data_IF_310307821032
#
_entry.id   IF_310307821032
#
_cell.length_a   1.000
_cell.length_b   1.000
_cell.length_c   1.000
_cell.angle_alpha   90.00
_cell.angle_beta   90.00
_cell.angle_gamma   90.00
#
_symmetry.space_group_name_H-M   'P 1'
#
loop_
_entity.id
_entity.type
_entity.pdbx_description
1 polymer ?
#
# COMPACT_ATOMS: atom_id res chain seq x y z
N UNK A 1 -2.87 -9.62 16.99
CA UNK A 1 -1.52 -8.53 16.68
C UNK A 1 -1.76 -8.08 15.84
N UNK A 2 -2.33 -6.50 15.75
CA UNK A 2 -2.75 -5.52 14.29
C UNK A 2 -1.42 -5.12 13.64
N UNK A 3 -1.65 -5.71 12.51
CA UNK A 3 -0.29 -5.56 11.85
C UNK A 3 -0.20 -4.26 11.29
N UNK A 4 0.76 -3.32 11.23
CA UNK A 4 1.03 -2.22 10.38
C UNK A 4 1.44 -2.22 8.97
N UNK A 5 0.41 -0.77 8.67
CA UNK A 5 1.15 -1.31 7.06
C UNK A 5 2.17 -1.39 6.85
N UNK A 6 2.53 -1.77 5.72
CA UNK A 6 4.44 -1.90 4.79
C UNK A 6 4.47 -1.53 3.78
N UNK A 7 5.42 -0.80 3.34
CA UNK A 7 5.70 -0.53 2.11
C UNK A 7 7.57 -1.21 1.86
N UNK A 8 7.00 -1.72 0.50
CA UNK A 8 8.59 -2.12 -0.06
C UNK A 8 8.97 -2.01 -1.34
N UNK A 9 10.01 -2.04 -2.09
CA UNK A 9 9.99 -1.81 -3.27
C UNK A 9 9.87 -3.25 -3.94
N UNK A 10 9.37 -3.00 -5.37
CA UNK A 10 9.09 -4.33 -6.03
C UNK A 10 10.46 -4.63 -6.82
N UNK A 11 11.17 -6.38 -7.17
CA UNK A 11 12.05 -6.03 -7.83
C UNK A 11 12.34 -5.45 -9.59
N UNK A 12 11.32 -5.32 -9.93
CA UNK A 12 11.43 -4.31 -11.25
C UNK A 12 11.79 -3.08 -11.43
N UNK A 13 12.04 -2.35 -9.98
CA UNK A 13 12.07 -1.21 -9.85
C UNK A 13 10.82 -0.17 -9.91
N UNK A 14 10.15 -0.54 -10.80
CA UNK A 14 8.84 0.09 -11.07
C UNK A 14 7.35 0.32 -10.03
N UNK A 15 7.44 -0.51 -9.40
CA UNK A 15 6.47 -0.43 -8.20
C UNK A 15 7.06 -0.29 -6.88
N UNK A 16 6.30 -0.22 -5.88
CA UNK A 16 5.98 -0.32 -4.56
C UNK A 16 4.70 -1.47 -4.59
N UNK A 17 5.33 -2.29 -3.22
CA UNK A 17 4.21 -3.23 -2.78
C UNK A 17 3.57 -2.71 -1.75
N UNK A 18 2.58 -2.18 -1.48
CA UNK A 18 1.60 -1.24 -0.51
C UNK A 18 0.78 -2.90 0.19
N UNK A 19 0.90 -3.10 1.62
CA UNK A 19 -0.41 -3.94 2.61
C UNK A 19 -0.62 -2.88 3.39
N UNK A 20 -1.86 -3.52 3.57
CA UNK A 20 -2.44 -2.89 5.53
C UNK A 20 -3.75 -4.20 5.44
N UNK A 21 -4.04 -3.84 6.87
CA UNK A 21 -4.85 -4.88 6.96
C UNK A 21 -6.58 -3.52 6.99
N UNK A 22 -7.35 -4.50 5.95
CA UNK A 22 -8.11 -3.33 5.49
C UNK A 22 -9.54 -4.06 6.00
N UNK A 23 -10.30 -3.30 7.17
CA UNK A 23 -10.96 -3.88 7.13
C UNK A 23 -12.60 -3.67 6.72
N UNK A 24 -12.31 -4.59 5.18
CA UNK A 24 -13.47 -4.53 4.29
C UNK A 24 -13.94 -5.65 4.11
N UNK A 25 -15.96 -5.77 4.97
CA UNK A 25 -16.66 -6.56 4.56
C UNK A 25 -17.17 -7.01 3.74
N UNK A 26 -17.16 -6.76 2.12
CA UNK A 26 -18.05 -6.64 1.14
C UNK A 26 -17.01 -7.29 0.09
N UNK A 27 -16.37 -8.49 -0.38
CA UNK A 27 -15.63 -8.86 -1.43
C UNK A 27 -16.74 -8.99 -2.45
N UNK A 28 -17.61 -9.01 -2.74
CA UNK A 28 -18.80 -9.63 -4.03
C UNK A 28 -18.96 -8.41 -4.51
N UNK A 29 -17.98 -6.98 -4.59
CA UNK A 29 -18.56 -6.09 -5.57
C UNK A 29 -17.16 -5.82 -6.24
N UNK A 30 -16.04 -6.40 -5.74
CA UNK A 30 -14.67 -5.74 -6.50
C UNK A 30 -14.20 -7.25 -7.76
N UNK A 31 -15.05 -7.99 -7.80
CA UNK A 31 -15.06 -8.89 -8.91
C UNK A 31 -13.65 -9.77 -8.67
N UNK A 32 -13.24 -10.03 -7.80
CA UNK A 32 -12.22 -10.86 -7.56
C UNK A 32 -12.71 -11.90 -6.77
N UNK A 33 -13.41 -12.79 -7.79
CA UNK A 33 -13.66 -13.94 -7.01
C UNK A 33 -12.44 -15.07 -6.76
N UNK A 34 -12.47 -15.15 -5.46
CA UNK A 34 -11.43 -16.52 -5.41
C UNK A 34 -10.45 -16.39 -4.00
N UNK A 35 -10.36 -15.01 -4.21
CA UNK A 35 -9.10 -15.23 -2.41
C UNK A 35 -10.45 -15.19 -1.27
N UNK A 36 -10.14 -16.08 -0.57
CA UNK A 36 -10.46 -16.11 0.90
C UNK A 36 -10.43 -14.53 1.75
N UNK A 37 -11.16 -14.33 2.45
CA UNK A 37 -11.66 -12.98 3.06
C UNK A 37 -10.49 -12.62 3.87
N UNK A 38 -9.47 -12.10 3.65
CA UNK A 38 -7.81 -11.95 4.59
C UNK A 38 -8.57 -10.31 5.26
N UNK A 39 -8.26 -10.13 6.30
CA UNK A 39 -8.59 -9.12 6.16
C UNK A 39 -7.01 -8.11 6.59
N UNK A 40 -6.05 -8.80 5.47
CA UNK A 40 -5.24 -8.30 4.90
C UNK A 40 -5.32 -7.66 3.32
N UNK A 41 -5.44 -6.68 3.10
CA UNK A 41 -5.01 -6.45 1.56
C UNK A 41 -3.53 -6.73 0.73
N UNK A 42 -2.90 -7.96 0.24
CA UNK A 42 -1.54 -7.86 0.46
C UNK A 42 -1.18 -7.21 -0.81
N UNK A 43 -0.13 -6.55 -0.91
CA UNK A 43 1.08 -5.84 -1.94
C UNK A 43 0.33 -5.35 -3.17
N UNK A 44 -0.54 -4.25 -3.05
CA UNK A 44 -1.35 -3.18 -3.77
C UNK A 44 0.05 -2.67 -4.38
N UNK A 45 0.07 -3.13 -5.93
CA UNK A 45 1.76 -2.46 -6.55
C UNK A 45 0.79 -0.85 -7.24
N UNK A 46 1.55 0.27 -6.43
CA UNK A 46 1.63 1.63 -6.94
C UNK A 46 2.67 2.00 -7.52
N UNK A 47 2.09 2.12 -8.95
CA UNK A 47 3.49 2.29 -9.67
C UNK A 47 4.23 3.62 -9.53
N UNK A 48 6.09 3.66 -9.90
CA UNK A 48 6.68 4.84 -9.52
C UNK A 48 6.85 5.04 -10.84
N UNK A 49 7.54 6.72 -10.40
CA UNK A 49 8.12 7.26 -11.58
C UNK A 49 7.08 7.72 -12.91
N UNK A 50 5.76 7.22 -12.51
CA UNK A 50 4.97 8.36 -13.61
C UNK A 50 4.55 10.14 -13.08
N UNK A 51 4.07 10.51 -14.29
CA UNK A 51 3.85 11.59 -14.13
C UNK A 51 2.74 11.84 -12.39
N UNK A 52 2.11 10.55 -12.44
CA UNK A 52 1.09 10.83 -11.41
C UNK A 52 0.98 9.65 -10.47
N UNK A 53 2.24 9.12 -10.57
CA UNK A 53 2.44 7.90 -9.54
C UNK A 53 3.34 8.47 -7.91
N UNK A 54 3.75 7.70 -7.58
CA UNK A 54 4.60 7.39 -6.65
C UNK A 54 5.88 7.61 -6.79
N UNK A 55 6.77 8.18 -6.41
CA UNK A 55 8.00 8.69 -6.00
C UNK A 55 8.78 8.28 -4.71
N UNK A 56 9.82 7.32 -5.19
CA UNK A 56 11.01 7.17 -4.10
C UNK A 56 12.10 8.33 -3.89
N UNK A 57 11.90 8.79 -1.96
CA UNK A 57 12.80 10.15 -2.13
C UNK A 57 13.88 9.97 -1.32
N UNK A 58 13.96 8.71 -0.52
CA UNK A 58 15.07 7.56 -0.34
C UNK A 58 15.00 5.92 -0.05
N UNK A 59 15.94 5.38 -0.18
CA UNK A 59 15.84 3.92 -0.41
C UNK A 59 16.19 3.66 1.00
N UNK A 60 17.13 4.39 2.12
CA UNK A 60 17.74 3.45 3.00
C UNK A 60 17.82 4.90 4.23
N UNK A 61 16.76 5.17 5.26
CA UNK A 61 15.34 4.22 4.90
C UNK A 61 14.10 5.37 3.97
N UNK A 62 13.38 4.14 3.22
CA UNK A 62 12.66 4.44 2.33
C UNK A 62 11.94 4.98 2.62
N UNK A 63 11.84 5.97 1.51
CA UNK A 63 10.60 7.32 2.05
C UNK A 63 10.21 7.31 0.12
N UNK A 64 8.58 7.10 0.18
CA UNK A 64 8.20 7.27 -0.95
C UNK A 64 7.05 8.45 -0.42
N UNK A 65 6.44 9.73 -1.43
CA UNK A 65 5.54 10.41 -1.67
C UNK A 65 4.93 10.36 -2.81
N UNK A 66 3.70 11.09 -3.40
CA UNK A 66 2.91 11.19 -1.98
C UNK A 66 2.07 10.17 -0.76
N UNK A 67 0.82 10.61 -0.50
CA UNK A 67 0.58 9.21 0.41
C UNK A 67 0.15 8.36 -0.20
N UNK A 68 -0.34 7.40 0.87
CA UNK A 68 -0.94 5.97 0.30
C UNK A 68 -2.52 6.37 0.69
N UNK A 69 -3.56 6.02 -0.07
CA UNK A 69 -4.70 5.61 0.44
C UNK A 69 -5.39 4.45 -0.17
N UNK A 70 -5.87 3.55 0.99
CA UNK A 70 -6.72 2.87 0.38
C UNK A 70 -8.41 3.43 0.05
N UNK A 71 -8.47 2.98 -0.93
CA UNK A 71 -9.93 2.96 -1.56
C UNK A 71 -10.91 2.30 -1.04
N UNK A 72 -10.96 1.41 -0.63
CA UNK A 72 -11.66 0.43 0.16
C UNK A 72 -12.19 0.82 2.12
N UNK A 73 -10.93 1.13 2.46
CA UNK A 73 -11.35 1.05 3.97
C UNK A 73 -11.30 2.62 4.23
N UNK A 74 -10.86 3.55 3.62
CA UNK A 74 -9.85 4.40 3.90
C UNK A 74 -8.89 4.64 5.09
N UNK A 75 -8.32 3.93 4.63
CA UNK A 75 -6.61 3.56 5.41
C UNK A 75 -5.56 4.69 4.65
N UNK A 76 -5.08 5.53 5.49
CA UNK A 76 -4.53 6.71 4.28
C UNK A 76 -2.88 7.16 5.14
N UNK A 77 -2.04 7.31 5.10
CA UNK A 77 -1.22 7.90 5.56
C UNK A 77 0.08 7.94 4.80
N UNK A 78 1.28 8.40 5.09
CA UNK A 78 2.44 8.05 4.24
C UNK A 78 3.72 7.38 4.91
N UNK A 79 4.86 7.11 4.14
CA UNK A 79 5.70 5.93 4.31
C UNK A 79 7.00 6.47 4.39
N UNK A 80 7.41 6.78 5.52
CA UNK A 80 8.26 8.23 5.53
C UNK A 80 9.40 7.01 6.75
N UNK A 81 10.56 7.25 6.32
CA UNK A 81 11.61 7.09 6.91
C UNK A 81 12.01 5.34 7.55
N UNK A 82 11.07 4.52 6.68
CA UNK A 82 10.84 3.13 6.57
C UNK A 82 9.16 2.99 7.87
N UNK A 83 8.77 3.68 8.22
CA UNK A 83 7.76 4.01 8.50
C UNK A 83 6.13 4.61 8.12
N UNK A 84 5.01 3.66 8.14
CA UNK A 84 3.65 4.54 8.07
C UNK A 84 3.80 5.45 9.18
N UNK A 85 3.00 6.44 8.52
CA UNK A 85 2.87 7.59 9.42
C UNK A 85 1.53 7.89 9.11
N UNK A 86 0.28 7.80 9.86
CA UNK A 86 -0.99 7.74 9.45
C UNK A 86 -1.53 9.53 9.30
N UNK A 87 -2.55 9.74 8.13
CA UNK A 87 -2.80 11.22 8.03
C UNK A 87 -4.10 11.42 8.61
#
# INVERSE_FOLDING_TARGET
>A
MTRTPAVRLDDDGRHILWSHECNFLDLASAGIAGREPSLWHPDVLLPLNDDRGWRVESTDPLTVSPSILCGSCGTHGFWRDGRWISA
#
